data_IF_933811775892
#
_entry.id   IF_933811775892
#
_cell.length_a   1.000
_cell.length_b   1.000
_cell.length_c   1.000
_cell.angle_alpha   90.00
_cell.angle_beta   90.00
_cell.angle_gamma   90.00
#
_symmetry.space_group_name_H-M   'P 1'
#
loop_
_entity.id
_entity.type
_entity.pdbx_description
1 polymer ?
#
# COMPACT_ATOMS: atom_id res chain seq x y z
N UNK A 1 10.07 1.90 -8.83
CA UNK A 1 8.40 1.65 -10.30
C UNK A 1 8.14 2.47 -10.88
N UNK A 2 7.40 2.00 -12.34
CA UNK A 2 6.89 3.25 -12.95
C UNK A 2 5.45 3.24 -12.62
N UNK A 3 4.58 3.93 -13.40
CA UNK A 3 3.30 4.42 -13.33
C UNK A 3 2.56 3.18 -13.77
N UNK A 4 2.61 2.58 -14.98
CA UNK A 4 1.83 1.32 -15.39
C UNK A 4 2.28 -0.08 -14.81
N UNK A 5 3.74 0.12 -13.98
CA UNK A 5 4.22 -1.07 -13.61
C UNK A 5 3.27 -1.51 -11.87
N UNK A 6 2.88 -0.10 -11.25
CA UNK A 6 2.42 0.07 -10.38
C UNK A 6 0.47 -0.35 -10.70
N UNK A 7 0.23 0.01 -11.49
CA UNK A 7 -1.11 -0.22 -11.90
C UNK A 7 -1.40 -1.43 -12.02
N UNK A 8 -0.20 -2.29 -12.78
CA UNK A 8 -0.42 -3.74 -12.94
C UNK A 8 -0.10 -4.53 -11.48
N UNK A 9 0.76 -4.46 -10.64
CA UNK A 9 1.17 -4.44 -9.66
C UNK A 9 -0.12 -4.75 -8.14
N UNK A 10 -0.87 -3.67 -8.99
CA UNK A 10 -2.32 -3.44 -8.14
C UNK A 10 -3.54 -4.43 -8.71
N UNK A 11 -2.99 -4.60 -9.17
CA UNK A 11 -4.28 -4.97 -10.28
C UNK A 11 -5.69 -4.06 -10.65
N UNK A 12 -4.94 -2.76 -11.07
CA UNK A 12 -6.19 -2.08 -11.68
C UNK A 12 -6.53 -2.08 -12.96
N UNK A 13 -7.79 -1.84 -13.53
CA UNK A 13 -8.50 -1.84 -14.71
C UNK A 13 -7.84 -0.50 -15.30
N UNK A 14 -8.22 -0.62 -16.85
CA UNK A 14 -7.91 0.58 -17.27
C UNK A 14 -8.51 2.17 -16.96
N UNK A 15 -9.82 2.18 -16.16
CA UNK A 15 -10.33 3.18 -15.64
C UNK A 15 -10.57 2.78 -14.37
N UNK A 16 -9.79 3.33 -13.47
CA UNK A 16 -9.72 2.88 -11.98
C UNK A 16 -10.52 3.90 -11.23
N UNK A 17 -11.30 3.92 -10.14
CA UNK A 17 -11.21 4.99 -9.26
C UNK A 17 -10.67 4.74 -8.19
N UNK A 18 -10.42 6.29 -7.28
CA UNK A 18 -9.87 6.29 -5.75
C UNK A 18 -9.52 5.18 -5.31
N UNK A 19 -11.42 4.83 -5.13
CA UNK A 19 -11.72 3.65 -4.14
C UNK A 19 -11.20 2.21 -4.61
N UNK A 20 -11.05 1.62 -5.77
CA UNK A 20 -11.02 0.83 -6.35
C UNK A 20 -9.15 0.42 -6.11
N UNK A 21 -8.52 1.76 -6.21
CA UNK A 21 -6.69 1.56 -6.06
C UNK A 21 -6.69 1.20 -4.74
N UNK A 22 -7.62 1.90 -3.40
CA UNK A 22 -7.60 1.62 -2.28
C UNK A 22 -8.28 0.27 -2.22
N UNK A 23 -9.51 -0.29 -2.73
CA UNK A 23 -9.78 -1.51 -2.21
C UNK A 23 -8.97 -2.75 -2.77
N UNK A 24 -8.30 -2.57 -4.16
CA UNK A 24 -6.96 -3.71 -4.43
C UNK A 24 -6.07 -3.47 -3.02
N UNK A 25 -5.21 -2.36 -3.15
CA UNK A 25 -4.35 -2.38 -2.23
C UNK A 25 -4.88 -2.96 -0.97
N UNK A 26 -5.74 -2.78 -0.12
CA UNK A 26 -6.45 -3.89 1.52
C UNK A 26 -6.27 -4.90 0.87
N UNK A 27 -6.94 -5.65 -0.40
CA UNK A 27 -6.71 -6.99 -0.41
C UNK A 27 -5.52 -7.14 -0.50
N UNK A 28 -4.92 -7.01 -1.50
CA UNK A 28 -3.34 -7.21 -1.82
C UNK A 28 -2.14 -7.16 -0.37
N UNK A 29 -2.49 -6.27 0.47
CA UNK A 29 -2.20 -6.14 2.10
C UNK A 29 -2.24 -7.23 3.05
N UNK A 30 -3.00 -7.97 2.88
CA UNK A 30 -3.95 -8.73 3.76
C UNK A 30 -3.46 -9.71 3.30
N UNK A 31 -3.26 -10.36 1.58
CA UNK A 31 -2.93 -11.42 1.08
C UNK A 31 -1.18 -11.77 1.52
N UNK A 32 -0.34 -10.61 1.22
CA UNK A 32 0.75 -10.71 1.30
C UNK A 32 1.29 -10.13 2.81
N UNK A 33 0.78 -9.83 3.70
CA UNK A 33 1.36 -9.48 5.15
C UNK A 33 1.73 -10.79 5.77
N UNK A 34 3.52 -9.85 5.98
CA UNK A 34 4.42 -10.55 7.00
C UNK A 34 3.72 -11.71 8.06
N UNK A 35 2.94 -11.63 8.53
CA UNK A 35 2.01 -12.10 9.98
C UNK A 35 1.48 -13.24 9.38
N UNK A 36 0.98 -13.13 8.25
CA UNK A 36 0.19 -14.21 7.26
C UNK A 36 1.35 -15.23 6.76
N UNK A 37 2.10 -14.36 6.15
CA UNK A 37 2.98 -14.98 5.05
C UNK A 37 4.63 -14.50 5.67
N UNK A 38 5.46 -14.98 6.25
CA UNK A 38 6.64 -15.10 6.60
C UNK A 38 7.56 -14.88 6.11
N UNK A 39 7.61 -14.72 4.61
CA UNK A 39 8.32 -14.72 3.41
C UNK A 39 8.10 -13.71 2.08
N UNK A 40 6.84 -13.43 2.52
CA UNK A 40 6.13 -12.27 1.40
C UNK A 40 6.67 -10.76 2.16
N UNK A 41 7.74 -10.48 2.84
CA UNK A 41 7.83 -8.89 3.14
C UNK A 41 8.30 -7.88 1.75
N UNK A 42 8.86 -8.45 1.21
CA UNK A 42 9.43 -7.95 -0.72
C UNK A 42 8.07 -7.35 -1.24
N UNK A 43 6.99 -8.30 -1.12
CA UNK A 43 6.00 -8.11 -2.12
C UNK A 43 5.13 -7.24 -1.69
N UNK A 44 5.00 -7.34 -0.42
CA UNK A 44 4.18 -5.83 0.39
C UNK A 44 4.99 -4.99 0.32
N UNK A 45 6.51 -4.55 0.28
CA UNK A 45 7.18 -3.58 0.09
C UNK A 45 6.69 -2.68 -1.51
N UNK A 46 6.93 -3.78 -2.09
CA UNK A 46 6.32 -3.74 -3.83
C UNK A 46 5.21 -2.70 -3.81
N UNK A 47 4.28 -3.35 -2.90
CA UNK A 47 2.38 -3.51 -3.00
C UNK A 47 2.54 -1.83 -2.48
N UNK A 48 3.65 -1.39 -1.12
CA UNK A 48 3.27 -0.43 -1.23
C UNK A 48 3.63 0.91 -1.84
N UNK A 49 4.96 0.83 -2.77
CA UNK A 49 5.50 1.85 -3.61
C UNK A 49 4.78 2.19 -5.09
N UNK A 50 4.09 0.81 -5.14
CA UNK A 50 3.02 0.81 -6.26
C UNK A 50 1.97 1.56 -5.89
N UNK A 51 1.04 1.86 -4.39
CA UNK A 51 0.13 2.18 -4.21
C UNK A 51 0.50 3.96 -4.04
N UNK A 52 1.90 3.97 -3.46
CA UNK A 52 2.39 5.57 -3.56
C UNK A 52 2.67 6.47 -5.33
N UNK A 53 3.32 5.64 -6.38
CA UNK A 53 3.33 6.07 -7.21
C UNK A 53 2.10 6.22 -8.08
N UNK A 54 0.59 5.63 -7.75
CA UNK A 54 -0.88 5.77 -8.16
C UNK A 54 -1.42 6.88 -7.52
N UNK A 55 -1.21 6.93 -6.36
CA UNK A 55 -1.70 8.22 -5.84
C UNK A 55 -1.03 9.00 -6.00
N UNK A 56 0.33 9.20 -6.12
CA UNK A 56 0.54 10.69 -6.01
C UNK A 56 0.46 10.79 -7.96
N UNK A 57 0.61 9.88 -8.72
CA UNK A 57 0.64 10.23 -10.24
C UNK A 57 -0.34 10.29 -10.60
N UNK A 58 -1.93 10.26 -10.62
CA UNK A 58 -3.17 9.71 -11.34
C UNK A 58 -4.26 10.73 -10.33
N UNK A 59 -3.99 10.85 -8.95
CA UNK A 59 -4.52 11.46 -8.42
C UNK A 59 -4.42 12.82 -8.03
N UNK A 60 -3.17 12.92 -7.62
CA UNK A 60 -1.93 14.49 -7.20
C UNK A 60 -2.29 14.08 -5.80
N UNK A 61 -2.46 13.08 -5.38
CA UNK A 61 -2.28 13.10 -4.02
C UNK A 61 -1.32 12.64 -3.03
N UNK A 62 -0.25 14.02 -2.82
CA UNK A 62 0.93 13.91 -2.92
C UNK A 62 0.77 14.12 -1.02
N UNK A 63 0.96 12.95 -0.91
CA UNK A 63 0.73 12.44 0.60
C UNK A 63 -0.69 12.89 1.35
N UNK A 64 -1.51 11.82 1.26
CA UNK A 64 -2.72 11.65 2.65
C UNK A 64 -1.90 11.01 4.05
N UNK A 65 -0.58 10.62 3.92
CA UNK A 65 0.16 9.95 4.92
C UNK A 65 0.41 10.15 6.12
N UNK A 66 -0.08 11.49 6.69
CA UNK A 66 -0.49 12.07 8.07
C UNK A 66 -1.86 11.09 7.89
N UNK A 67 -2.71 11.19 8.02
CA UNK A 67 -3.72 10.22 8.20
C UNK A 67 -3.38 8.92 8.52
N UNK A 68 -3.01 8.62 6.82
CA UNK A 68 -2.75 6.89 6.99
C UNK A 68 -1.54 6.13 7.46
N UNK A 69 -0.76 7.14 7.87
CA UNK A 69 0.33 6.73 9.07
C UNK A 69 -0.28 6.37 10.23
N UNK A 70 -1.07 7.86 10.76
CA UNK A 70 -1.82 7.68 12.13
C UNK A 70 -2.51 6.91 12.19
N UNK A 71 -3.85 6.24 11.14
CA UNK A 71 -4.65 5.31 11.07
C UNK A 71 -3.83 3.98 11.06
N UNK A 72 -3.17 3.55 10.51
CA UNK A 72 -1.66 2.75 10.17
C UNK A 72 -1.13 2.38 12.03
N UNK A 73 -0.24 4.08 12.29
CA UNK A 73 0.23 3.73 13.74
C UNK A 73 -0.80 3.12 15.05
N UNK A 74 -1.98 3.57 14.54
CA UNK A 74 -3.16 3.55 15.78
C UNK A 74 -3.83 1.82 15.36
N UNK A 75 -3.67 1.09 14.79
CA UNK A 75 -3.99 -0.11 14.16
C UNK A 75 -2.79 -0.75 14.67
N UNK A 76 -1.72 -0.50 14.11
CA UNK A 76 -0.20 -1.45 13.72
C UNK A 76 0.87 -0.70 14.69
N UNK A 77 0.78 0.17 14.75
CA UNK A 77 1.80 0.83 15.78
C UNK A 77 2.22 0.48 17.28
N UNK A 78 1.55 -0.40 17.62
CA UNK A 78 1.82 -1.26 18.56
C UNK A 78 2.53 -2.36 18.42
N UNK A 79 2.25 -2.52 17.09
CA UNK A 79 2.34 -4.51 16.32
C UNK A 79 4.22 -4.59 16.32
N UNK A 80 4.53 -5.07 17.44
CA UNK A 80 6.27 -5.79 17.18
C UNK A 80 6.90 -5.58 15.68
N UNK A 81 6.00 -5.57 14.87
CA UNK A 81 7.09 -6.12 13.68
C UNK A 81 6.29 -4.80 12.26
N UNK A 82 5.43 -4.08 12.66
CA UNK A 82 4.86 -3.00 12.23
C UNK A 82 5.05 -1.85 12.67
N UNK A 83 4.85 -1.84 13.73
CA UNK A 83 5.49 -0.28 14.76
C UNK A 83 6.45 0.30 14.48
N UNK A 84 7.85 -0.48 14.84
CA UNK A 84 9.17 -0.42 14.60
C UNK A 84 10.05 0.06 13.36
N UNK A 85 9.65 0.28 12.00
CA UNK A 85 10.48 0.76 11.14
C UNK A 85 9.34 1.62 10.27
N UNK A 86 9.38 3.09 10.74
CA UNK A 86 9.12 4.09 9.86
C UNK A 86 10.14 4.63 9.79
N UNK A 87 10.58 5.34 8.07
CA UNK A 87 11.89 5.83 8.45
C UNK A 87 12.20 7.44 9.05
#
# INVERSE_FOLDING_TARGET
MDLREARQLLELGENTEKEEVRGNYRRLAKEYHPDLNSGNSGKMMEINEAYEIIMKGEFDIIGPWQDYQEWWLKQYGNDPIWGAEIP
#
